data_IF_497629648909
#
_entry.id   IF_497629648909
#
_cell.length_a   1.000
_cell.length_b   1.000
_cell.length_c   1.000
_cell.angle_alpha   90.00
_cell.angle_beta   90.00
_cell.angle_gamma   90.00
#
_symmetry.space_group_name_H-M   'P 1'
#
loop_
_entity.id
_entity.type
_entity.pdbx_description
1 polymer ?
#
# COMPACT_ATOMS: atom_id res chain seq x y z
N UNK A 1 7.46 -1.23 6.71
CA UNK A 1 8.08 -2.36 6.31
C UNK A 1 8.33 -3.05 6.72
N UNK A 2 8.32 -4.44 5.89
CA UNK A 2 8.94 -5.85 6.75
C UNK A 2 10.23 -6.30 6.37
N UNK A 3 10.64 -5.64 5.17
CA UNK A 3 11.96 -5.71 4.20
C UNK A 3 13.17 -4.78 4.45
N UNK A 4 12.84 -3.96 5.44
CA UNK A 4 14.05 -2.95 6.16
C UNK A 4 13.86 -1.28 5.29
N UNK A 5 12.57 -1.29 4.71
CA UNK A 5 11.93 0.52 4.65
C UNK A 5 11.44 0.71 6.24
N UNK A 6 11.71 2.30 6.87
CA UNK A 6 11.49 2.55 8.15
C UNK A 6 10.04 3.00 7.26
N UNK A 7 9.30 2.71 7.92
CA UNK A 7 7.59 3.59 7.44
C UNK A 7 6.64 3.32 8.87
N UNK A 8 5.94 4.18 8.73
CA UNK A 8 4.97 3.88 10.16
C UNK A 8 4.30 2.65 10.24
N UNK A 9 3.63 2.54 11.34
CA UNK A 9 2.85 1.09 11.63
C UNK A 9 1.27 1.58 10.34
N UNK A 10 1.17 0.28 10.02
CA UNK A 10 -0.25 0.58 9.08
C UNK A 10 -1.63 1.62 9.17
N UNK A 11 -1.91 1.32 10.67
CA UNK A 11 -3.08 2.33 11.09
C UNK A 11 -2.74 3.47 11.29
N UNK A 12 -1.45 3.95 10.74
CA UNK A 12 -0.83 5.52 10.80
C UNK A 12 -0.71 6.41 9.26
N UNK A 13 -1.08 5.14 8.69
CA UNK A 13 -1.09 5.52 6.75
C UNK A 13 -2.78 6.24 7.18
N UNK A 14 -2.35 7.62 6.12
CA UNK A 14 -3.88 8.15 5.92
C UNK A 14 -4.83 6.56 4.71
N UNK A 15 -3.98 6.25 3.96
CA UNK A 15 -4.76 5.09 2.69
C UNK A 15 -5.36 3.83 3.44
N UNK A 16 -5.01 3.51 4.47
CA UNK A 16 -5.00 2.70 5.74
C UNK A 16 -6.84 2.79 5.76
N UNK A 17 -7.13 3.89 6.61
CA UNK A 17 -8.31 4.18 6.75
C UNK A 17 -9.17 4.67 6.34
N UNK A 18 -8.87 5.85 4.96
CA UNK A 18 -9.59 6.65 4.54
C UNK A 18 -9.54 6.27 2.68
N UNK A 19 -10.96 6.19 2.36
CA UNK A 19 -10.87 6.12 0.94
C UNK A 19 -10.09 7.07 0.06
N UNK A 20 -10.17 7.06 -0.99
CA UNK A 20 -9.36 8.08 -2.22
C UNK A 20 -10.10 9.50 -1.90
N UNK A 21 -11.64 9.65 -1.75
CA UNK A 21 -11.93 10.74 -1.51
C UNK A 21 -11.86 10.95 -0.53
N UNK A 22 -12.12 10.50 0.44
CA UNK A 22 -11.80 11.15 1.71
C UNK A 22 -10.34 11.57 1.91
N UNK A 23 -9.30 10.54 1.54
CA UNK A 23 -7.97 11.44 1.20
C UNK A 23 -8.05 12.68 0.50
N UNK A 24 -8.61 12.47 -0.66
CA UNK A 24 -8.94 14.25 -1.06
C UNK A 24 -9.84 14.86 -0.40
N UNK A 25 -10.23 15.13 0.09
CA UNK A 25 -11.10 15.88 1.43
C UNK A 25 -10.33 16.37 2.22
N UNK A 26 -9.79 15.28 2.66
CA UNK A 26 -8.68 15.95 4.25
C UNK A 26 -7.68 16.51 3.92
N UNK A 27 -6.96 16.30 2.49
CA UNK A 27 -5.82 17.40 1.88
C UNK A 27 -6.47 18.41 1.47
N UNK A 28 -7.73 18.87 1.47
CA UNK A 28 -8.29 20.16 0.56
C UNK A 28 -8.69 19.81 -0.53
N UNK A 29 -7.81 19.01 -1.52
CA UNK A 29 -7.49 19.39 -2.95
C UNK A 29 -8.90 19.14 -4.00
N UNK A 30 -8.78 19.59 -4.78
CA UNK A 30 -9.25 19.81 -5.85
C UNK A 30 -9.58 18.31 -6.68
N UNK A 31 -8.72 17.72 -6.85
CA UNK A 31 -8.50 16.27 -7.31
C UNK A 31 -7.44 15.31 -6.43
N UNK A 32 -7.33 13.89 -6.79
CA UNK A 32 -6.76 13.03 -6.35
C UNK A 32 -6.89 11.73 -7.09
N UNK A 33 -5.31 11.57 -7.54
CA UNK A 33 -4.95 10.04 -8.11
C UNK A 33 -4.40 9.63 -7.52
N UNK A 34 -4.17 8.35 -7.56
CA UNK A 34 -2.98 7.51 -7.25
C UNK A 34 -2.47 6.97 -8.62
N UNK A 35 -1.08 6.23 -8.98
CA UNK A 35 -0.27 5.92 -9.47
C UNK A 35 -0.90 4.52 -9.20
N UNK A 36 -1.72 3.75 -10.72
CA UNK A 36 -1.95 2.57 -10.52
C UNK A 36 -0.81 1.72 -10.51
N UNK A 37 -0.93 -0.05 -9.63
CA UNK A 37 -0.05 -0.36 -9.59
C UNK A 37 0.20 -1.22 -10.49
N UNK A 38 -0.33 -1.54 -11.56
CA UNK A 38 0.04 -2.46 -12.64
C UNK A 38 0.87 -1.44 -13.72
N UNK A 39 0.16 -0.15 -14.38
CA UNK A 39 1.43 0.88 -14.99
C UNK A 39 2.66 0.83 -14.25
N UNK A 40 2.44 1.03 -12.66
CA UNK A 40 3.96 1.27 -12.02
C UNK A 40 5.04 0.16 -12.30
N UNK A 41 4.31 -1.25 -12.43
CA UNK A 41 5.14 -2.45 -12.55
C UNK A 41 5.49 -2.64 -13.83
N UNK A 42 4.82 -1.94 -14.92
CA UNK A 42 5.30 -1.92 -16.63
C UNK A 42 6.26 -1.15 -16.39
N UNK A 43 6.40 -0.01 -16.00
CA UNK A 43 7.29 1.30 -15.61
C UNK A 43 8.81 0.91 -15.33
N UNK A 44 8.64 0.08 -14.39
CA UNK A 44 9.94 -0.50 -13.90
C UNK A 44 10.70 -1.59 -15.10
N UNK A 45 10.08 -2.25 -16.01
CA UNK A 45 10.11 -2.96 -16.71
C UNK A 45 10.76 -3.82 -16.60
N UNK A 46 10.72 -4.69 -15.31
CA UNK A 46 11.25 -5.87 -14.72
C UNK A 46 9.95 -6.56 -14.35
N UNK A 47 9.71 -8.05 -14.54
CA UNK A 47 8.75 -8.68 -13.86
C UNK A 47 8.44 -8.96 -12.76
N UNK A 48 7.10 -8.65 -12.47
CA UNK A 48 6.34 -8.75 -11.44
C UNK A 48 7.02 -9.34 -9.90
N UNK A 49 7.46 -10.69 -10.50
CA UNK A 49 8.06 -11.54 -9.86
C UNK A 49 9.47 -11.40 -9.30
N UNK A 50 9.81 -10.11 -9.90
CA UNK A 50 11.32 -9.68 -9.13
C UNK A 50 10.92 -8.28 -8.06
N UNK A 51 9.80 -8.20 -7.84
CA UNK A 51 9.47 -6.93 -7.29
C UNK A 51 8.53 -7.27 -5.89
N UNK A 52 9.07 -6.92 -4.94
CA UNK A 52 7.99 -6.89 -4.10
C UNK A 52 6.83 -5.64 -3.96
N UNK A 53 5.58 -6.05 -3.82
CA UNK A 53 4.38 -5.33 -4.40
C UNK A 53 3.94 -5.40 -2.50
N UNK A 54 4.42 -5.65 -1.12
CA UNK A 54 4.11 -6.12 -0.45
C UNK A 54 3.40 -4.61 0.61
N UNK A 55 4.15 -3.50 -0.05
CA UNK A 55 3.70 -2.16 0.68
C UNK A 55 2.54 -1.74 0.11
N UNK A 56 2.04 -2.36 -1.07
CA UNK A 56 0.80 -1.67 -1.67
C UNK A 56 -0.33 -2.89 -1.94
N UNK A 57 -0.18 -3.58 -1.84
CA UNK A 57 -0.97 -4.90 -1.42
C UNK A 57 -1.50 -5.90 -0.38
N UNK A 58 -0.70 -5.70 1.03
CA UNK A 58 -0.25 -6.14 1.67
C UNK A 58 -0.11 -7.87 2.01
N UNK A 59 0.46 -8.23 0.43
CA UNK A 59 0.42 -9.11 0.39
C UNK A 59 1.86 -9.75 0.07
N UNK A 60 2.58 -10.46 1.41
CA UNK A 60 3.93 -11.05 1.59
C UNK A 60 5.03 -11.69 1.23
N UNK A 61 5.37 -11.95 0.24
CA UNK A 61 6.17 -13.44 -0.11
C UNK A 61 7.00 -14.33 0.58
N UNK A 62 6.96 -13.42 1.51
CA UNK A 62 7.80 -14.35 2.52
C UNK A 62 6.90 -14.33 4.11
N UNK A 63 6.66 -15.48 4.42
CA UNK A 63 5.83 -15.59 5.95
C UNK A 63 6.47 -14.65 7.19
N UNK A 64 5.30 -13.68 7.45
CA UNK A 64 5.82 -12.49 8.27
C UNK A 64 5.77 -13.60 9.60
N UNK A 65 5.34 -14.81 10.25
CA UNK A 65 5.48 -15.59 11.09
C UNK A 65 4.09 -14.86 12.09
N UNK A 66 4.97 -14.76 13.53
CA UNK A 66 3.90 -14.00 14.21
C UNK A 66 3.66 -12.63 13.63
N UNK A 67 4.20 -11.80 13.16
CA UNK A 67 3.96 -10.02 12.84
C UNK A 67 2.68 -10.65 11.33
N UNK A 68 2.96 -11.51 10.91
CA UNK A 68 1.53 -11.29 9.92
C UNK A 68 0.02 -10.76 10.91
N UNK A 69 -0.22 -10.77 12.06
CA UNK A 69 -1.39 -10.21 12.74
C UNK A 69 -0.98 -8.81 12.81
N UNK A 70 0.11 -8.06 12.53
CA UNK A 70 0.00 -6.53 12.45
C UNK A 70 -0.16 -6.40 11.04
N UNK A 71 -0.54 -7.22 9.96
CA UNK A 71 -1.03 -6.84 8.36
C UNK A 71 -2.61 -6.46 8.70
N UNK A 72 -3.12 -5.76 8.68
CA UNK A 72 -4.65 -5.59 8.26
C UNK A 72 -5.56 -5.54 6.86
N UNK A 73 -6.36 -6.85 6.59
CA UNK A 73 -6.44 -6.60 5.15
C UNK A 73 -8.16 -5.97 5.11
N UNK A 74 -8.75 -5.40 5.79
CA UNK A 74 -9.87 -4.47 5.99
C UNK A 74 -9.64 -3.67 6.51
N UNK A 75 -8.97 -2.84 5.49
CA UNK A 75 -9.34 -1.85 4.46
C UNK A 75 -10.17 -1.12 3.32
N UNK A 76 -10.37 0.12 3.91
CA UNK A 76 -11.69 0.52 2.56
C UNK A 76 -11.15 0.49 1.69
N UNK A 77 -12.02 -0.26 0.86
CA UNK A 77 -12.02 -0.34 -0.76
C UNK A 77 -12.99 0.72 -1.47
N UNK A 78 -12.08 2.18 -2.25
CA UNK A 78 -12.39 2.71 -3.25
C UNK A 78 -12.34 4.23 -1.91
#
# INVERSE_FOLDING_TARGET
DFYGIDTPEQKKLVASNKTVEQVRKFLGATSLHYLSLDNMIKSIGLPKSHLSTSFFTGIYPIDLKERQKEVNYDVPKE
#
